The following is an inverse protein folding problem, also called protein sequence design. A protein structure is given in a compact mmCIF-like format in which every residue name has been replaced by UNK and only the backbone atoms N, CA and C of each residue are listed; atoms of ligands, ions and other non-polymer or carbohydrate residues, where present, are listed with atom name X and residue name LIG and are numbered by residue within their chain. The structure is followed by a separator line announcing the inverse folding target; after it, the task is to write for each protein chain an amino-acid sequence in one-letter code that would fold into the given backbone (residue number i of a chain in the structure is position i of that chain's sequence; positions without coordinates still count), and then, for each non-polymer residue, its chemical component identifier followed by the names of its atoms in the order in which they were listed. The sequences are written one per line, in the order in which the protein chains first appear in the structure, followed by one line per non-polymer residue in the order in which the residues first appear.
data_IF_230126341872
#
_entry.id   IF_230126341872
#
_cell.length_a   1.000
_cell.length_b   1.000
_cell.length_c   1.000
_cell.angle_alpha   90.00
_cell.angle_beta   90.00
_cell.angle_gamma   90.00
#
_symmetry.space_group_name_H-M   'P 1'
#
loop_
_entity.id
_entity.type
_entity.pdbx_description
1 polymer ?
#
# COMPACT_ATOMS: atom_id res chain seq x y z
N UNK A 1 -35.75 -16.16 17.14
CA UNK A 1 -36.15 -14.92 18.40
C UNK A 1 -34.80 -15.94 19.41
N UNK A 2 -34.71 -16.86 20.25
CA UNK A 2 -33.61 -17.23 20.67
C UNK A 2 -32.54 -16.85 20.44
N UNK A 3 -32.09 -17.30 19.11
CA UNK A 3 -30.83 -17.66 18.28
C UNK A 3 -30.19 -16.02 18.07
N UNK A 4 -31.36 -15.37 17.70
CA UNK A 4 -31.09 -13.57 17.66
C UNK A 4 -30.65 -12.51 19.09
N UNK A 5 -31.14 -13.32 20.15
CA UNK A 5 -31.02 -12.48 21.41
C UNK A 5 -29.49 -13.65 21.91
N UNK A 6 -29.18 -14.73 21.30
CA UNK A 6 -27.63 -15.25 21.81
C UNK A 6 -26.91 -14.60 20.99
N UNK A 7 -27.40 -13.92 19.69
CA UNK A 7 -25.93 -13.46 19.13
C UNK A 7 -25.88 -11.80 19.07
N UNK A 8 -26.96 -11.30 19.82
CA UNK A 8 -26.72 -10.10 20.41
C UNK A 8 -26.04 -10.44 21.81
N UNK A 9 -26.16 -11.15 22.47
CA UNK A 9 -25.40 -11.18 23.44
C UNK A 9 -24.16 -11.34 23.05
N UNK A 10 -23.60 -12.28 22.41
CA UNK A 10 -22.38 -12.36 22.50
C UNK A 10 -21.78 -11.34 21.80
N UNK A 11 -22.25 -10.29 20.71
CA UNK A 11 -21.90 -9.25 20.25
C UNK A 11 -22.08 -8.26 21.74
N UNK A 12 -22.75 -7.71 22.65
CA UNK A 12 -22.69 -7.04 23.35
C UNK A 12 -21.55 -7.52 24.68
N UNK A 13 -20.85 -8.81 24.84
CA UNK A 13 -19.91 -9.16 25.77
C UNK A 13 -18.37 -8.64 25.15
N UNK A 14 -18.28 -8.98 23.68
CA UNK A 14 -17.08 -8.56 22.43
C UNK A 14 -17.11 -6.99 22.77
N UNK A 15 -17.95 -6.16 23.04
CA UNK A 15 -18.07 -5.32 22.69
C UNK A 15 -17.54 -4.66 24.35
N UNK A 16 -17.94 -5.09 25.67
CA UNK A 16 -17.57 -4.54 27.32
C UNK A 16 -15.68 -5.46 26.96
N UNK A 17 -15.10 -6.08 26.49
CA UNK A 17 -14.01 -6.16 26.62
C UNK A 17 -12.87 -5.08 25.99
N UNK A 18 -13.30 -3.98 26.04
CA UNK A 18 -11.90 -2.94 25.61
C UNK A 18 -10.27 -3.60 26.24
N UNK A 19 -9.96 -3.51 25.36
CA UNK A 19 -8.11 -3.96 25.52
C UNK A 19 -8.24 -2.75 26.26
N UNK A 20 -7.08 -2.46 27.50
CA UNK A 20 -6.18 -1.86 27.92
C UNK A 20 -5.54 -1.23 26.88
N UNK A 21 -5.78 0.02 26.80
CA UNK A 21 -4.75 0.66 26.21
C UNK A 21 -3.23 0.65 26.44
N UNK A 22 -2.69 -0.35 26.42
CA UNK A 22 -1.01 -0.39 26.71
C UNK A 22 -0.66 0.50 25.29
N UNK A 23 0.29 1.67 25.96
CA UNK A 23 0.99 2.15 25.25
C UNK A 23 2.04 1.38 25.11
N UNK A 24 2.27 0.23 24.04
CA UNK A 24 3.53 -0.48 23.89
C UNK A 24 4.63 0.42 22.87
N UNK A 25 5.43 1.12 23.62
CA UNK A 25 6.88 1.93 23.34
C UNK A 25 6.93 0.51 22.62
N UNK A 26 7.12 1.41 20.81
CA UNK A 26 7.60 0.31 19.71
C UNK A 26 8.85 0.36 19.84
N UNK A 27 9.78 -1.02 20.59
CA UNK A 27 10.99 -0.77 20.47
C UNK A 27 12.09 0.29 21.18
N UNK A 28 11.50 1.42 21.98
CA UNK A 28 12.44 2.30 22.20
C UNK A 28 12.28 2.92 21.18
N UNK A 29 11.68 3.71 20.22
CA UNK A 29 11.61 4.64 19.22
C UNK A 29 10.36 5.85 19.71
N UNK A 30 11.54 7.10 19.66
CA UNK A 30 10.13 8.33 20.19
C UNK A 30 9.64 8.69 19.12
N UNK A 31 8.33 9.66 18.57
CA UNK A 31 8.02 10.37 18.13
C UNK A 31 8.83 11.40 17.37
N UNK A 32 8.98 10.87 16.02
CA UNK A 32 9.96 12.21 15.23
C UNK A 32 10.08 13.48 15.26
N UNK A 33 8.77 13.92 15.72
CA UNK A 33 8.40 15.46 15.94
C UNK A 33 8.96 16.09 17.30
N UNK A 34 9.70 15.15 18.38
CA UNK A 34 10.05 14.85 19.84
C UNK A 34 11.77 14.75 18.87
N UNK A 35 12.04 14.47 18.26
CA UNK A 35 13.72 13.63 17.97
C UNK A 35 14.99 14.68 17.94
N UNK A 36 15.40 14.82 18.67
CA UNK A 36 16.71 15.87 18.37
C UNK A 36 17.51 15.75 17.29
N UNK A 37 17.91 14.42 17.69
CA UNK A 37 18.49 13.69 16.23
C UNK A 37 17.65 14.23 14.46
N UNK A 38 16.46 13.51 14.59
CA UNK A 38 15.66 13.91 13.47
C UNK A 38 15.66 15.56 13.30
N UNK A 39 16.14 16.40 14.28
CA UNK A 39 15.54 17.87 13.76
C UNK A 39 17.47 18.22 13.34
N UNK A 40 18.18 17.83 13.38
CA UNK A 40 19.37 17.83 13.48
C UNK A 40 19.60 17.50 11.98
N UNK A 41 18.90 16.64 11.66
CA UNK A 41 19.04 16.11 10.00
C UNK A 41 18.41 17.01 9.31
N UNK A 42 17.49 17.69 9.68
CA UNK A 42 16.65 19.13 8.65
C UNK A 42 17.74 20.12 8.64
N UNK A 43 17.90 20.85 9.84
CA UNK A 43 19.05 21.93 10.08
C UNK A 43 20.08 21.42 9.31
N UNK A 44 21.04 20.11 9.30
CA UNK A 44 22.35 19.83 8.50
C UNK A 44 21.75 19.79 6.97
N UNK A 45 20.42 19.26 6.61
CA UNK A 45 19.82 18.92 5.10
C UNK A 45 19.84 20.68 4.50
N UNK A 46 19.11 21.47 5.27
CA UNK A 46 18.67 23.05 5.02
C UNK A 46 19.91 24.00 4.82
N UNK A 47 21.04 23.34 5.71
CA UNK A 47 22.38 24.24 6.04
C UNK A 47 23.34 23.85 4.33
N UNK A 48 22.93 22.71 4.26
CA UNK A 48 23.60 21.87 3.09
C UNK A 48 22.97 22.75 1.99
N UNK A 49 21.78 23.23 1.53
CA UNK A 49 21.79 23.70 0.70
C UNK A 49 21.92 25.07 0.67
N UNK A 50 21.39 25.93 1.75
CA UNK A 50 21.51 27.09 1.89
C UNK A 50 23.48 27.57 1.36
N UNK A 51 24.04 26.80 1.85
CA UNK A 51 25.62 26.92 1.62
C UNK A 51 25.74 27.16 -0.12
N UNK A 52 24.82 26.45 -0.76
CA UNK A 52 24.90 25.93 -2.13
C UNK A 52 24.28 27.16 -2.52
N UNK A 53 23.13 27.64 -2.23
CA UNK A 53 22.54 28.65 -2.72
C UNK A 53 23.21 29.93 -2.72
N UNK A 54 24.44 30.22 -1.37
CA UNK A 54 24.90 31.61 -1.43
C UNK A 54 26.06 31.81 -2.30
N UNK A 55 26.22 30.71 -3.74
CA UNK A 55 27.40 30.82 -4.21
C UNK A 55 25.97 31.03 -5.98
N UNK A 56 24.63 31.57 -5.93
CA UNK A 56 24.35 31.91 -7.05
C UNK A 56 23.61 33.59 -6.68
N UNK A 57 23.60 34.04 -7.53
CA UNK A 57 22.87 35.31 -7.39
C UNK A 57 21.20 35.29 -7.61
N UNK A 58 20.65 35.79 -6.90
CA UNK A 58 19.00 35.81 -6.32
C UNK A 58 18.54 36.22 -8.50
N UNK A 59 17.28 35.38 -8.02
CA UNK A 59 16.05 35.50 -8.92
C UNK A 59 17.27 34.53 -10.52
N UNK A 60 18.01 34.05 -9.95
CA UNK A 60 18.80 33.06 -11.03
C UNK A 60 17.92 31.83 -11.09
N UNK A 61 17.65 31.25 -12.48
CA UNK A 61 17.34 29.51 -12.09
C UNK A 61 17.80 28.23 -11.59
N UNK A 62 19.28 28.21 -11.16
CA UNK A 62 19.40 27.68 -10.37
C UNK A 62 19.09 28.21 -8.62
N UNK A 63 19.36 29.50 -8.79
CA UNK A 63 18.94 30.16 -6.57
C UNK A 63 17.20 29.58 -6.70
N UNK A 64 16.39 29.86 -7.95
CA UNK A 64 14.91 29.23 -7.35
C UNK A 64 14.89 28.08 -7.02
N UNK A 65 15.83 26.92 -8.16
CA UNK A 65 15.47 25.31 -7.53
C UNK A 65 15.81 24.75 -6.29
N UNK A 66 17.08 25.63 -6.32
CA UNK A 66 17.68 25.70 -4.58
C UNK A 66 16.23 26.10 -3.76
N UNK A 67 15.89 27.12 -3.72
CA UNK A 67 14.56 27.58 -2.74
C UNK A 67 13.63 26.77 -2.88
N UNK A 68 13.00 26.42 -3.98
CA UNK A 68 12.26 25.26 -4.35
C UNK A 68 12.20 23.71 -3.48
N UNK A 69 13.90 23.22 -3.79
CA UNK A 69 14.14 22.60 -2.57
C UNK A 69 14.20 22.44 -1.04
N UNK A 70 14.64 23.83 -0.89
CA UNK A 70 15.20 24.12 0.41
C UNK A 70 12.82 23.70 1.23
N UNK A 71 12.16 24.32 0.50
CA UNK A 71 10.88 24.40 0.93
C UNK A 71 10.35 22.94 0.99
N UNK A 72 10.83 21.78 -0.15
CA UNK A 72 10.00 21.03 -0.24
C UNK A 72 11.09 20.02 1.16
N UNK A 73 12.16 20.27 0.90
CA UNK A 73 12.86 19.52 2.30
C UNK A 73 12.13 19.72 3.75
N UNK A 74 11.95 21.14 3.63
CA UNK A 74 11.06 21.56 5.13
C UNK A 74 9.61 20.94 5.16
N UNK A 75 9.19 20.67 3.78
CA UNK A 75 7.55 20.58 4.18
C UNK A 75 7.61 18.78 3.83
N UNK A 76 8.87 17.77 3.72
CA UNK A 76 9.07 16.61 3.87
C UNK A 76 9.38 16.16 5.28
N UNK A 77 10.03 16.96 6.03
CA UNK A 77 10.31 17.04 7.46
C UNK A 77 9.19 17.45 8.23
N UNK A 78 8.40 18.21 8.13
CA UNK A 78 7.18 18.49 9.12
C UNK A 78 6.10 17.36 8.75
N UNK A 79 6.28 16.94 7.39
CA UNK A 79 4.81 16.12 7.59
C UNK A 79 5.25 14.61 7.48
N UNK A 80 6.72 14.34 7.86
CA UNK A 80 7.14 13.08 8.43
C UNK A 80 7.07 13.40 10.09
N UNK A 81 6.82 14.68 10.67
CA UNK A 81 6.35 15.39 12.10
C UNK A 81 5.27 15.02 12.21
N UNK A 82 4.13 15.37 11.31
CA UNK A 82 2.71 15.21 11.72
C UNK A 82 2.05 14.15 11.65
N UNK A 83 2.48 12.96 10.63
CA UNK A 83 2.06 12.00 10.11
C UNK A 83 2.55 11.08 11.62
N UNK A 84 3.08 11.82 12.41
CA UNK A 84 3.19 11.01 13.90
C UNK A 84 4.82 9.51 14.11
N UNK A 85 5.29 9.59 12.96
CA UNK A 85 6.07 8.98 12.61
C UNK A 85 6.87 8.48 13.48
N UNK A 86 7.62 7.57 13.70
CA UNK A 86 8.73 7.32 15.18
C UNK A 86 10.36 6.94 14.31
N UNK A 87 11.00 7.49 14.91
CA UNK A 87 12.63 7.95 15.03
C UNK A 87 13.08 7.11 15.98
N UNK A 88 14.43 6.51 15.54
CA UNK A 88 15.61 6.00 16.44
C UNK A 88 16.72 6.97 16.47
N UNK A 89 17.25 5.87 17.41
CA UNK A 89 18.50 6.71 18.17
C UNK A 89 19.70 7.69 16.43
N UNK A 90 19.12 7.93 15.19
CA UNK A 90 19.89 7.47 13.94
C UNK A 90 18.98 8.71 13.86
N UNK A 91 17.87 8.94 14.66
CA UNK A 91 17.36 10.05 13.67
C UNK A 91 16.38 10.28 12.41
N UNK A 92 16.00 8.88 11.98
CA UNK A 92 15.11 8.35 10.49
C UNK A 92 14.11 8.20 11.23
N UNK A 93 12.67 8.12 10.28
CA UNK A 93 11.71 7.46 10.42
C UNK A 93 11.44 6.42 10.00
N UNK A 94 10.88 5.14 10.97
CA UNK A 94 11.36 3.52 11.08
C UNK A 94 9.32 3.69 10.95
N UNK A 95 9.28 2.55 9.82
CA UNK A 95 7.69 1.94 10.15
C UNK A 95 7.06 1.03 11.13
N UNK A 96 6.10 0.58 11.44
CA UNK A 96 6.02 -0.49 12.29
C UNK A 96 4.85 -1.38 11.24
N UNK A 97 5.22 -2.46 10.90
CA UNK A 97 4.63 -3.69 9.95
C UNK A 97 4.04 -4.50 10.62
N UNK A 98 3.69 -4.82 12.10
CA UNK A 98 3.07 -5.68 13.13
C UNK A 98 2.03 -5.99 12.72
N UNK A 99 0.91 -5.25 12.44
CA UNK A 99 -0.28 -5.32 11.68
C UNK A 99 -1.25 -4.25 12.97
N UNK A 100 -0.62 -3.45 14.39
CA UNK A 100 -1.09 -2.64 14.52
C UNK A 100 -2.19 -1.48 14.59
N UNK A 101 -3.28 -1.50 14.36
CA UNK A 101 -4.22 -0.39 13.92
C UNK A 101 -3.81 1.20 14.17
N UNK A 102 -3.00 1.19 15.51
CA UNK A 102 -2.67 2.80 15.62
C UNK A 102 -1.17 2.97 14.91
N UNK A 103 -0.97 2.40 13.86
CA UNK A 103 0.47 2.11 12.86
C UNK A 103 -0.22 2.04 11.19
N UNK A 104 -1.13 1.41 10.90
CA UNK A 104 -2.27 1.21 10.13
C UNK A 104 -1.89 1.94 8.63
N UNK A 105 -0.98 3.00 8.91
CA UNK A 105 -1.11 4.06 7.18
C UNK A 105 0.82 3.32 7.18
N UNK A 106 1.45 2.66 8.19
CA UNK A 106 2.89 3.06 7.77
C UNK A 106 2.85 1.37 7.09
N UNK A 107 2.32 0.42 6.70
CA UNK A 107 2.28 -0.79 6.38
C UNK A 107 1.05 -1.05 5.64
N UNK A 108 0.16 -1.37 6.68
CA UNK A 108 -1.47 -2.24 6.11
C UNK A 108 -1.97 -1.23 5.06
N UNK A 109 -2.47 0.00 5.34
CA UNK A 109 -3.40 0.83 3.86
C UNK A 109 -2.69 0.80 3.15
N UNK A 110 -1.54 1.13 2.89
CA UNK A 110 -0.27 0.86 1.64
C UNK A 110 -0.37 -0.91 1.13
N UNK A 111 -0.33 -1.51 2.28
CA UNK A 111 -0.20 -2.60 1.81
C UNK A 111 -1.46 -3.62 0.99
N UNK A 112 -3.32 -3.26 1.82
CA UNK A 112 -3.83 -3.64 1.05
C UNK A 112 -4.43 -3.02 -0.40
N UNK A 113 -4.16 -1.73 -0.53
CA UNK A 113 -4.32 -0.92 -1.54
C UNK A 113 -3.09 -1.63 -2.59
N UNK A 114 -1.99 -1.90 -2.40
CA UNK A 114 -1.30 -2.55 -3.74
C UNK A 114 -1.73 -3.93 -3.89
N UNK A 115 -2.26 -5.18 -3.07
CA UNK A 115 -3.09 -6.05 -2.82
C UNK A 115 -4.60 -5.81 -4.09
N UNK A 116 -5.12 -4.79 -3.70
CA UNK A 116 -6.07 -4.18 -4.18
C UNK A 116 -5.95 -4.59 -5.94
N UNK A 117 -4.94 -3.48 -6.33
CA UNK A 117 -4.16 -3.21 -7.55
C UNK A 117 -3.92 -4.13 -7.80
N UNK A 118 -3.01 -4.99 -7.44
CA UNK A 118 -2.38 -6.28 -7.93
C UNK A 118 -3.15 -7.52 -8.44
N UNK A 119 -3.87 -7.39 -7.62
CA UNK A 119 -5.31 -8.40 -7.88
C UNK A 119 -6.36 -8.02 -9.01
N UNK A 120 -6.73 -6.69 -9.02
CA UNK A 120 -7.17 -6.27 -10.33
C UNK A 120 -6.28 -6.58 -11.47
N UNK A 121 -5.08 -6.31 -12.03
CA UNK A 121 -3.98 -6.42 -12.84
C UNK A 121 -4.36 -7.64 -13.19
N UNK A 122 -3.85 -8.48 -12.19
CA UNK A 122 -3.77 -10.23 -12.31
C UNK A 122 -4.99 -10.70 -12.58
N UNK A 123 -6.38 -10.28 -12.35
CA UNK A 123 -7.74 -10.39 -12.80
C UNK A 123 -8.25 -10.70 -14.07
N UNK A 124 -7.93 -9.30 -14.46
CA UNK A 124 -7.94 -8.81 -15.54
C UNK A 124 -7.18 -9.81 -16.74
N UNK A 125 -6.04 -9.28 -16.09
CA UNK A 125 -5.07 -10.16 -17.29
C UNK A 125 -5.66 -12.19 -17.40
N UNK A 126 -5.95 -12.62 -16.41
CA UNK A 126 -6.58 -13.68 -16.25
C UNK A 126 -7.92 -14.24 -17.03
N UNK A 127 -9.21 -12.86 -17.11
CA UNK A 127 -10.29 -12.81 -17.57
C UNK A 127 -9.81 -13.03 -19.28
N UNK A 128 -9.50 -12.14 -19.59
CA UNK A 128 -8.82 -12.26 -20.79
C UNK A 128 -8.08 -12.93 -21.84
N UNK A 129 -7.32 -13.53 -20.88
CA UNK A 129 -6.82 -14.84 -21.36
C UNK A 129 -7.94 -16.39 -21.40
N UNK A 130 -8.59 -16.18 -20.91
CA UNK A 130 -9.81 -17.29 -20.59
C UNK A 130 -11.05 -16.93 -21.84
N UNK A 131 -10.93 -15.75 -22.24
CA UNK A 131 -11.91 -15.02 -23.15
C UNK A 131 -11.33 -15.74 -24.16
N UNK A 132 -9.89 -15.15 -25.25
CA UNK A 132 -9.47 -15.15 -26.25
C UNK A 132 -8.94 -16.79 -26.34
N UNK A 133 -8.87 -17.32 -24.83
CA UNK A 133 -8.66 -19.30 -25.33
C UNK A 133 -9.37 -19.88 -26.20
N UNK A 134 -10.61 -19.21 -26.38
CA UNK A 134 -12.06 -20.11 -26.92
C UNK A 134 -12.14 -19.37 -28.24
N UNK A 135 -11.22 -18.72 -28.75
CA UNK A 135 -11.17 -18.16 -30.08
C UNK A 135 -10.24 -19.18 -31.01
N UNK A 136 -10.17 -19.15 -32.32
CA UNK A 136 -9.97 -19.78 -32.97
C UNK A 136 -8.15 -19.57 -33.25
N UNK A 137 -7.64 -18.48 -33.04
CA UNK A 137 -6.24 -18.29 -33.11
C UNK A 137 -6.01 -17.36 -31.69
N UNK A 138 -6.00 -17.92 -30.23
CA UNK A 138 -5.69 -17.79 -29.14
C UNK A 138 -4.34 -16.49 -29.28
N UNK A 139 -3.28 -17.35 -29.74
CA UNK A 139 -1.53 -16.64 -29.99
C UNK A 139 -1.61 -15.31 -30.47
N UNK A 140 -2.79 -15.20 -31.70
CA UNK A 140 -2.76 -13.96 -32.95
C UNK A 140 -2.91 -13.00 -31.42
N UNK A 141 -4.16 -13.24 -30.63
CA UNK A 141 -4.50 -12.26 -29.56
C UNK A 141 -3.90 -11.67 -28.44
N UNK A 142 -3.36 -12.79 -28.17
CA UNK A 142 -1.85 -12.28 -27.44
C UNK A 142 -0.86 -10.94 -27.62
N UNK A 143 -0.59 -11.04 -29.44
CA UNK A 143 0.11 -10.43 -29.80
C UNK A 143 -0.56 -9.02 -30.37
N UNK A 144 -1.43 -9.13 -30.62
CA UNK A 144 -2.64 -8.12 -31.14
C UNK A 144 -3.97 -8.32 -30.23
N UNK A 145 -3.92 -7.55 -29.52
CA UNK A 145 -4.80 -7.33 -28.16
C UNK A 145 -6.03 -6.46 -28.83
N UNK A 146 -6.94 -7.42 -28.53
CA UNK A 146 -8.54 -7.12 -29.04
C UNK A 146 -8.28 -5.74 -27.88
N UNK A 147 -8.43 -4.44 -27.99
CA UNK A 147 -8.41 -3.24 -27.14
C UNK A 147 -9.85 -3.36 -26.62
N UNK A 148 -10.84 -3.08 -27.47
CA UNK A 148 -12.33 -3.56 -26.89
C UNK A 148 -12.54 -4.26 -26.03
N UNK A 149 -12.05 -5.54 -26.45
CA UNK A 149 -12.38 -6.65 -25.06
C UNK A 149 -11.55 -6.39 -24.21
N UNK A 150 -10.33 -6.00 -23.90
CA UNK A 150 -9.49 -5.80 -23.02
C UNK A 150 -10.19 -5.16 -22.11
N UNK A 151 -10.74 -3.37 -22.84
CA UNK A 151 -11.49 -2.54 -22.02
C UNK A 151 -12.58 -3.19 -20.95
N UNK A 152 -13.58 -3.96 -22.08
CA UNK A 152 -14.24 -4.33 -21.14
C UNK A 152 -14.30 -5.71 -19.80
N UNK A 153 -12.71 -5.70 -20.14
CA UNK A 153 -12.31 -6.34 -18.95
C UNK A 153 -11.95 -5.67 -17.92
N UNK A 154 -11.20 -4.58 -18.51
CA UNK A 154 -10.76 -4.03 -17.33
C UNK A 154 -11.39 -3.04 -16.13
N UNK A 155 -12.65 -2.12 -16.78
CA UNK A 155 -13.46 -1.90 -16.35
C UNK A 155 -14.42 -2.76 -15.01
N UNK A 156 -14.53 -4.23 -15.81
CA UNK A 156 -15.24 -5.46 -14.71
C UNK A 156 -14.40 -5.48 -13.70
N UNK A 157 -13.09 -5.64 -13.53
CA UNK A 157 -12.09 -6.45 -12.98
C UNK A 157 -11.72 -5.48 -11.33
N UNK A 158 -13.10 -4.25 -11.34
CA UNK A 158 -12.69 -3.63 -9.97
C UNK A 158 -13.43 -4.70 -8.63
N UNK A 159 -14.26 -5.15 -8.87
CA UNK A 159 -15.30 -6.40 -8.10
C UNK A 159 -14.45 -7.43 -7.96
N UNK A 160 -12.82 -7.82 -8.37
CA UNK A 160 -12.32 -8.84 -8.47
C UNK A 160 -12.38 -9.81 -6.90
N UNK A 161 -12.36 -9.03 -5.61
CA UNK A 161 -12.56 -9.89 -4.02
C UNK A 161 -13.46 -10.48 -4.46
N UNK A 162 -14.44 -10.54 -4.81
CA UNK A 162 -15.85 -10.51 -4.66
C UNK A 162 -15.50 -12.28 -5.87
N UNK A 163 -15.63 -11.73 -7.13
CA UNK A 163 -15.49 -12.59 -8.30
C UNK A 163 -14.49 -13.40 -7.79
N UNK A 164 -13.87 -13.04 -7.54
CA UNK A 164 -12.35 -14.34 -7.13
C UNK A 164 -12.84 -15.74 -6.03
N UNK A 165 -13.50 -15.02 -5.09
CA UNK A 165 -14.32 -15.67 -3.60
C UNK A 165 -15.21 -16.68 -4.66
N UNK A 166 -16.04 -16.03 -5.60
CA UNK A 166 -17.46 -16.84 -5.54
C UNK A 166 -16.50 -17.92 -6.58
N UNK A 167 -15.46 -17.48 -7.92
CA UNK A 167 -14.79 -18.54 -8.92
C UNK A 167 -14.08 -19.52 -8.06
N UNK A 168 -13.75 -19.04 -6.46
CA UNK A 168 -13.03 -20.05 -5.97
C UNK A 168 -13.89 -20.88 -5.28
N UNK A 169 -15.21 -20.92 -4.50
CA UNK A 169 -15.94 -21.52 -4.27
C UNK A 169 -17.07 -21.96 -5.12
N UNK A 170 -17.12 -21.68 -6.38
CA UNK A 170 -17.71 -22.75 -7.54
C UNK A 170 -16.64 -24.01 -8.03
N UNK A 171 -15.49 -23.72 -7.55
CA UNK A 171 -14.51 -24.67 -8.61
C UNK A 171 -13.92 -23.94 -9.31
N UNK A 172 -14.40 -22.97 -10.12
CA UNK A 172 -13.65 -22.72 -11.56
C UNK A 172 -12.34 -21.56 -11.32
N UNK A 173 -12.34 -21.24 -9.99
CA UNK A 173 -10.99 -20.45 -10.26
C UNK A 173 -9.55 -21.45 -10.28
N UNK A 174 -9.83 -23.27 -10.07
CA UNK A 174 -8.59 -23.57 -9.59
C UNK A 174 -8.38 -24.72 -10.51
N UNK A 175 -8.06 -25.21 -11.35
CA UNK A 175 -7.92 -26.45 -12.40
C UNK A 175 -7.35 -27.43 -12.16
N UNK A 176 -8.22 -29.01 -12.32
CA UNK A 176 -7.94 -29.87 -11.79
C UNK A 176 -6.57 -30.94 -11.68
N UNK A 177 -6.23 -31.57 -10.99
CA UNK A 177 -4.90 -31.60 -11.40
C UNK A 177 -4.96 -33.20 -12.79
N UNK A 178 -5.87 -33.58 -12.98
CA UNK A 178 -5.83 -34.38 -14.44
C UNK A 178 -5.63 -33.48 -15.46
N UNK A 179 -5.91 -32.45 -15.71
CA UNK A 179 -5.95 -31.29 -16.99
C UNK A 179 -4.46 -30.79 -16.79
N UNK A 180 -3.31 -31.18 -16.14
CA UNK A 180 -2.09 -30.41 -15.75
C UNK A 180 -1.15 -31.39 -15.81
N UNK A 181 -0.17 -31.53 -16.66
CA UNK A 181 0.37 -32.19 -17.44
C UNK A 181 1.75 -32.09 -16.89
N UNK A 182 1.85 -32.76 -15.86
CA UNK A 182 3.07 -33.29 -15.00
C UNK A 182 4.56 -34.28 -15.30
N UNK A 183 5.72 -33.86 -15.09
CA UNK A 183 6.74 -34.36 -15.80
C UNK A 183 6.36 -35.88 -14.42
N UNK A 184 7.55 -36.98 -15.08
CA UNK A 184 7.54 -38.13 -14.29
C UNK A 184 8.21 -37.77 -12.74
N UNK A 185 7.54 -38.57 -11.57
CA UNK A 185 7.86 -37.82 -10.67
C UNK A 185 9.02 -38.91 -9.68
#
# INVERSE_FOLDING_TARGET
MKRLLILVGIIGICLSSSPINTKADVSGLVPCKDSASFNKRLESSVKKLKTRLAKYETATPPALALEAQITKTQNRFENYGKAGLLCGTDGLPHLIADGRWTRAGDFIFPGLLFIYIAGWIGWVGRGYLQAVSSTSKPTEKEIIIDVPLAMKFSVSGFTWPLAAWQEFTSGDLIETEENITVSPR
#
